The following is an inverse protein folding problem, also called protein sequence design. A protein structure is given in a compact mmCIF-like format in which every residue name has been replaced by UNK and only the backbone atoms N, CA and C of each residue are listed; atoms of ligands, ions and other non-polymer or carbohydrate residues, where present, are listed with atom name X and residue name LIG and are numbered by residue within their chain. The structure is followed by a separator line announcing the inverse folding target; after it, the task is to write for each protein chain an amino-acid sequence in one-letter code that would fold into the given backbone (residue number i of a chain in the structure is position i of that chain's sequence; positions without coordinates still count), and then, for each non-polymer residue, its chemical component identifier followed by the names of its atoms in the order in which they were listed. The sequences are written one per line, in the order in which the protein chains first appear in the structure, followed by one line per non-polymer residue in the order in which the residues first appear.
data_IF_825043717842
#
_entry.id   IF_825043717842
#
_cell.length_a   1.000
_cell.length_b   1.000
_cell.length_c   1.000
_cell.angle_alpha   90.00
_cell.angle_beta   90.00
_cell.angle_gamma   90.00
#
_symmetry.space_group_name_H-M   'P 1'
#
loop_
_entity.id
_entity.type
_entity.pdbx_description
1 polymer ?
#
# COMPACT_ATOMS: atom_id res chain seq x y z
N UNK A 1 -12.44 4.72 -4.90
CA UNK A 1 -11.97 3.67 -4.37
C UNK A 1 -10.48 3.32 -4.53
N UNK A 2 -9.83 4.54 -4.97
CA UNK A 2 -8.23 4.40 -4.93
C UNK A 2 -7.98 4.29 -3.45
N UNK A 3 -8.13 5.63 -2.97
CA UNK A 3 -8.15 6.38 -1.67
C UNK A 3 -8.39 4.97 0.11
N UNK A 4 -9.44 4.24 -0.72
CA UNK A 4 -10.43 2.70 0.22
C UNK A 4 -8.69 2.12 0.35
N UNK A 5 -8.70 1.67 -1.03
CA UNK A 5 -7.77 0.62 -1.48
C UNK A 5 -6.26 0.62 -0.63
N UNK A 6 -5.70 2.03 -1.03
CA UNK A 6 -4.62 2.23 -0.42
C UNK A 6 -4.60 2.87 1.47
N UNK A 7 -5.79 2.95 1.81
CA UNK A 7 -6.31 2.63 3.47
C UNK A 7 -6.05 1.81 3.89
N UNK A 8 -6.80 0.31 3.39
CA UNK A 8 -7.18 -1.01 3.49
C UNK A 8 -5.31 -1.58 3.56
N UNK A 9 -4.68 -1.09 2.38
CA UNK A 9 -3.19 -1.52 2.39
C UNK A 9 -2.24 -1.00 3.72
N UNK A 10 -2.31 -0.02 3.90
CA UNK A 10 -0.94 0.76 4.73
C UNK A 10 -1.81 -0.10 6.05
N UNK A 11 -3.11 -0.28 6.46
CA UNK A 11 -3.83 -0.30 7.85
C UNK A 11 -3.40 -2.27 7.98
N UNK A 12 -3.54 -2.84 6.76
CA UNK A 12 -2.77 -4.46 7.04
C UNK A 12 -1.46 -4.55 7.24
N UNK A 13 -0.90 -3.52 6.25
CA UNK A 13 0.54 -3.24 6.41
C UNK A 13 1.56 -2.98 8.14
N UNK A 14 0.45 -1.98 8.76
CA UNK A 14 0.78 -1.66 10.34
C UNK A 14 0.31 -2.67 10.91
N UNK A 15 -0.77 -3.43 10.88
CA UNK A 15 -1.09 -4.65 11.73
C UNK A 15 -0.05 -5.47 11.81
N UNK A 16 0.33 -5.84 10.29
CA UNK A 16 1.14 -7.16 10.25
C UNK A 16 3.01 -6.51 10.72
N UNK A 17 3.18 -5.62 10.78
CA UNK A 17 4.23 -4.87 11.28
C UNK A 17 3.96 -5.06 13.00
N UNK A 18 2.97 -4.80 13.42
CA UNK A 18 2.62 -5.02 15.05
C UNK A 18 2.77 -6.33 15.30
N UNK A 19 2.16 -7.06 14.83
CA UNK A 19 2.75 -8.48 15.09
C UNK A 19 3.44 -8.76 15.00
N UNK A 20 4.48 -8.29 14.37
CA UNK A 20 6.33 -9.12 14.36
C UNK A 20 6.66 -8.12 15.25
N UNK A 21 6.55 -6.83 15.66
CA UNK A 21 7.35 -6.33 16.88
C UNK A 21 6.93 -6.39 18.09
N UNK A 22 8.32 -5.77 18.29
CA UNK A 22 8.59 -6.34 20.24
C UNK A 22 7.36 -5.61 21.09
N UNK A 23 7.13 -6.40 22.08
CA UNK A 23 5.90 -5.42 23.09
C UNK A 23 6.46 -3.97 23.14
N UNK A 24 8.10 -3.79 23.41
CA UNK A 24 8.72 -2.63 23.63
C UNK A 24 8.11 -1.56 22.63
N UNK A 25 8.28 -2.33 21.05
CA UNK A 25 7.53 -1.00 20.35
C UNK A 25 6.40 -1.23 19.64
N UNK A 26 6.01 -2.10 20.23
CA UNK A 26 4.06 -2.37 19.90
C UNK A 26 3.39 -1.59 20.24
N UNK A 27 3.41 -0.44 21.09
CA UNK A 27 2.69 0.88 21.61
C UNK A 27 3.22 2.23 20.37
N UNK A 28 4.17 1.98 20.12
CA UNK A 28 4.55 2.85 19.18
C UNK A 28 4.04 2.66 17.41
N UNK A 29 3.88 1.87 17.24
CA UNK A 29 3.43 1.22 16.00
C UNK A 29 1.75 1.36 16.02
N UNK A 30 1.06 0.65 17.33
CA UNK A 30 -0.11 1.15 17.92
C UNK A 30 -0.27 2.77 17.63
N UNK A 31 0.61 3.69 18.35
CA UNK A 31 0.41 4.89 17.87
C UNK A 31 0.37 5.66 16.60
N UNK A 32 0.93 5.26 16.14
CA UNK A 32 1.39 5.33 14.42
C UNK A 32 0.38 4.80 13.48
N UNK A 33 -0.34 3.25 13.81
CA UNK A 33 -1.31 3.15 13.24
C UNK A 33 -2.62 3.47 13.57
N UNK A 34 -2.77 3.77 14.59
CA UNK A 34 -3.95 4.86 14.67
C UNK A 34 -3.75 6.46 13.85
N UNK A 35 -2.56 6.83 13.85
CA UNK A 35 -2.79 8.28 13.13
C UNK A 35 -2.50 8.02 11.65
N UNK A 36 -2.26 6.39 11.58
CA UNK A 36 -2.78 6.47 10.05
C UNK A 36 -4.01 6.00 9.53
N UNK A 37 -4.87 5.00 10.61
CA UNK A 37 -5.96 5.29 10.18
C UNK A 37 -7.00 6.47 10.37
N UNK A 38 -6.83 7.27 12.02
CA UNK A 38 -7.49 8.31 11.55
C UNK A 38 -7.36 9.07 10.72
N UNK A 39 -6.16 9.81 10.00
CA UNK A 39 -6.40 9.96 8.53
C UNK A 39 -6.38 9.87 6.98
N UNK A 40 -6.76 8.35 7.16
CA UNK A 40 -7.22 7.61 6.15
C UNK A 40 -8.95 7.85 6.29
N UNK A 41 -9.40 7.72 7.21
CA UNK A 41 -11.05 7.73 7.64
C UNK A 41 -11.38 9.00 7.40
N UNK A 42 -10.99 9.95 7.54
CA UNK A 42 -10.61 11.71 7.51
C UNK A 42 -10.81 12.32 5.82
N UNK A 43 -9.80 11.25 5.14
CA UNK A 43 -9.98 11.26 3.58
C UNK A 43 -10.41 10.46 3.01
N UNK A 44 -10.88 9.24 3.42
CA UNK A 44 -12.62 9.07 2.57
C UNK A 44 -13.94 9.38 3.12
N UNK A 45 -14.10 9.88 4.41
CA UNK A 45 -15.36 11.09 4.66
C UNK A 45 -15.31 12.39 3.71
N UNK A 46 -14.20 12.94 3.82
CA UNK A 46 -14.20 14.18 2.48
C UNK A 46 -14.17 13.88 0.92
N UNK A 47 -13.44 12.39 0.61
CA UNK A 47 -14.18 11.96 -0.61
C UNK A 47 -15.13 11.75 -0.78
N UNK A 48 -15.97 11.34 0.61
CA UNK A 48 -17.55 10.83 -0.35
C UNK A 48 -18.20 12.32 0.08
N UNK A 49 -17.95 13.31 0.75
CA UNK A 49 -18.53 14.44 1.08
C UNK A 49 -17.96 15.67 0.25
N UNK A 50 -17.43 15.57 -1.17
CA UNK A 50 -16.68 16.39 -1.63
C UNK A 50 -17.51 17.97 -1.84
N UNK A 51 -19.19 17.65 -1.93
CA UNK A 51 -19.77 18.80 -2.77
C UNK A 51 -20.91 18.84 -1.40
N UNK A 52 -21.65 19.75 -1.67
CA UNK A 52 -22.98 19.70 -0.50
C UNK A 52 -24.11 18.87 -0.88
N UNK A 53 -25.12 18.52 0.37
CA UNK A 53 -25.86 17.28 0.27
C UNK A 53 -27.23 18.49 -0.61
N UNK A 54 -27.81 17.58 -1.57
CA UNK A 54 -28.02 15.92 -1.28
C UNK A 54 -27.28 14.99 -2.48
N UNK A 55 -26.31 15.96 -3.48
CA UNK A 55 -26.07 15.38 -4.14
C UNK A 55 -24.38 15.41 -4.62
N UNK A 56 -23.57 15.16 -3.25
CA UNK A 56 -22.20 15.21 -3.29
C UNK A 56 -21.43 15.23 -4.59
N UNK A 57 -21.76 13.69 -5.25
CA UNK A 57 -21.40 13.15 -6.17
C UNK A 57 -21.53 13.94 -8.15
N UNK A 58 -22.31 15.33 -8.10
CA UNK A 58 -22.76 15.92 -9.04
C UNK A 58 -21.61 17.14 -9.36
N UNK A 59 -20.72 17.27 -10.19
CA UNK A 59 -19.90 18.45 -10.30
C UNK A 59 -20.19 19.44 -10.83
N UNK A 60 -21.36 19.26 -11.91
CA UNK A 60 -21.37 20.02 -12.89
C UNK A 60 -22.65 21.67 -12.83
N UNK A 61 -22.54 21.83 -11.83
CA UNK A 61 -23.33 22.82 -11.34
C UNK A 61 -22.43 23.70 -10.20
N UNK A 62 -22.86 25.01 -9.82
CA UNK A 62 -22.50 26.28 -9.17
C UNK A 62 -22.29 26.19 -7.64
N UNK A 63 -21.89 24.61 -7.03
CA UNK A 63 -22.18 24.52 -6.44
C UNK A 63 -20.35 24.64 -5.26
N UNK A 64 -20.38 25.00 -3.79
CA UNK A 64 -19.52 25.08 -3.50
C UNK A 64 -18.47 23.63 -3.23
N UNK A 65 -17.93 23.48 -3.54
CA UNK A 65 -16.96 21.90 -3.32
C UNK A 65 -15.59 22.54 -3.32
N UNK A 66 -15.25 21.03 -2.42
CA UNK A 66 -14.10 21.24 -2.29
C UNK A 66 -12.63 21.35 -3.39
N UNK A 67 -11.72 22.12 -3.73
CA UNK A 67 -10.88 22.18 -4.08
C UNK A 67 -9.77 21.19 -4.28
N UNK A 68 -10.39 20.30 -5.41
CA UNK A 68 -9.88 18.89 -5.89
C UNK A 68 -8.42 19.12 -5.73
N UNK A 69 -7.72 19.92 -6.38
CA UNK A 69 -6.25 20.37 -6.34
C UNK A 69 -5.60 20.05 -5.11
N UNK A 70 -5.58 21.59 -4.45
CA UNK A 70 -5.05 21.31 -3.19
C UNK A 70 -5.83 19.92 -2.24
N UNK A 71 -7.00 19.37 -1.92
CA UNK A 71 -7.51 18.03 -1.69
C UNK A 71 -5.95 17.01 -1.76
N UNK A 72 -5.74 16.29 -3.16
CA UNK A 72 -5.12 15.83 -3.63
C UNK A 72 -3.60 15.87 -3.41
N UNK A 73 -3.42 17.13 -3.50
CA UNK A 73 -2.03 17.31 -3.12
C UNK A 73 -1.80 17.03 -1.97
N UNK A 74 -2.79 17.47 -0.95
CA UNK A 74 -2.26 17.43 0.63
C UNK A 74 -2.31 16.28 1.09
N UNK A 75 -3.57 15.56 0.43
CA UNK A 75 -3.53 13.73 0.49
C UNK A 75 -2.21 12.98 0.33
N UNK A 76 -1.49 13.54 -1.15
CA UNK A 76 -0.40 12.97 -1.03
C UNK A 76 1.08 13.15 -0.53
N UNK A 77 1.31 14.57 -0.25
CA UNK A 77 2.21 14.43 0.52
C UNK A 77 1.68 13.47 1.71
N UNK A 78 0.50 14.09 2.64
CA UNK A 78 0.54 12.62 3.68
C UNK A 78 0.43 11.35 3.52
N UNK A 79 -0.12 10.72 2.46
CA UNK A 79 0.61 9.40 1.90
C UNK A 79 1.71 9.22 1.89
N UNK A 80 2.43 10.30 0.93
CA UNK A 80 4.64 9.98 1.18
C UNK A 80 5.06 9.88 2.26
N UNK A 81 4.77 10.90 3.37
CA UNK A 81 5.16 11.20 4.80
C UNK A 81 4.97 9.92 5.20
N UNK A 82 3.50 9.05 5.37
CA UNK A 82 3.36 8.06 6.07
C UNK A 82 4.00 6.56 5.43
N UNK A 83 4.11 6.67 4.22
CA UNK A 83 5.04 5.43 3.53
C UNK A 83 6.23 5.88 3.91
N UNK A 84 7.02 6.70 4.20
CA UNK A 84 8.29 6.80 4.79
C UNK A 84 8.45 6.34 6.38
N UNK A 85 7.52 6.64 7.05
CA UNK A 85 6.90 6.52 8.69
C UNK A 85 6.88 5.10 8.70
N UNK A 86 6.12 4.34 7.59
CA UNK A 86 6.12 2.77 7.55
C UNK A 86 7.41 2.35 7.66
N UNK A 87 8.91 2.82 6.23
CA UNK A 87 9.64 1.89 6.37
C UNK A 87 10.48 1.95 7.34
N UNK A 88 10.96 3.35 7.77
CA UNK A 88 11.41 3.52 9.19
C UNK A 88 11.33 2.66 10.58
N UNK A 89 9.82 2.95 10.52
CA UNK A 89 9.60 1.53 11.58
C UNK A 89 9.45 0.25 11.36
N UNK A 90 9.29 -0.25 9.98
CA UNK A 90 10.11 -1.53 9.53
C UNK A 90 11.29 -1.53 9.95
N UNK A 91 11.98 -1.06 9.55
CA UNK A 91 13.72 -1.02 9.42
C UNK A 91 13.99 -1.01 10.82
N UNK A 92 13.44 -0.03 11.77
CA UNK A 92 14.43 -0.44 13.06
C UNK A 92 13.59 -2.27 13.99
N UNK A 93 12.49 -2.24 13.43
CA UNK A 93 11.96 -3.68 13.95
C UNK A 93 12.69 -4.68 13.45
N UNK A 94 13.37 -4.77 12.26
CA UNK A 94 13.89 -5.94 12.09
C UNK A 94 15.17 -5.84 12.02
N UNK A 95 15.57 -4.50 12.35
CA UNK A 95 17.04 -4.14 12.50
C UNK A 95 17.29 -4.68 14.24
N UNK A 96 16.40 -4.42 15.04
CA UNK A 96 16.13 -5.20 16.71
C UNK A 96 16.10 -6.51 16.77
N UNK A 97 15.83 -7.30 15.77
CA UNK A 97 14.91 -8.74 15.46
C UNK A 97 16.33 -9.23 15.13
N UNK A 98 16.60 -10.64 15.60
CA UNK A 98 17.48 -11.45 15.86
C UNK A 98 17.24 -12.40 14.87
N UNK A 99 16.93 -11.88 13.47
CA UNK A 99 16.77 -12.67 11.87
C UNK A 99 18.11 -12.99 11.19
N UNK A 100 18.68 -14.14 10.60
CA UNK A 100 19.55 -14.16 9.83
C UNK A 100 19.53 -13.60 8.46
N UNK A 101 20.52 -12.58 7.85
CA UNK A 101 20.61 -11.60 6.92
C UNK A 101 19.44 -12.27 5.88
N UNK A 102 20.21 -13.80 5.34
CA UNK A 102 19.17 -13.54 4.33
C UNK A 102 17.62 -13.22 4.20
N UNK A 103 17.18 -13.41 5.45
CA UNK A 103 15.78 -12.88 5.50
C UNK A 103 15.53 -11.51 5.75
N UNK A 104 16.29 -11.07 6.48
CA UNK A 104 16.49 -9.87 6.44
C UNK A 104 16.84 -8.75 5.07
N UNK A 105 17.45 -9.22 4.17
CA UNK A 105 17.51 -8.41 2.82
C UNK A 105 16.31 -8.49 2.19
N UNK A 106 15.05 -9.70 2.42
CA UNK A 106 14.34 -10.21 1.86
C UNK A 106 13.14 -8.84 2.11
N UNK A 107 13.20 -9.04 3.72
CA UNK A 107 12.33 -8.13 4.40
C UNK A 107 12.50 -6.55 3.79
N UNK A 108 13.85 -6.69 4.04
CA UNK A 108 14.13 -5.01 3.25
C UNK A 108 13.49 -4.83 1.81
N UNK A 109 13.63 -6.35 1.12
CA UNK A 109 13.24 -5.54 -0.47
C UNK A 109 11.91 -5.44 -0.41
N UNK A 110 10.63 -6.21 0.27
CA UNK A 110 9.11 -5.97 -0.05
C UNK A 110 9.30 -4.63 0.85
N UNK A 111 9.60 -4.28 1.35
CA UNK A 111 9.05 -2.70 2.33
C UNK A 111 10.35 -1.78 1.31
N UNK A 112 10.94 -1.88 0.80
CA UNK A 112 11.80 -0.90 -0.19
C UNK A 112 11.21 -0.59 -1.61
N UNK A 113 10.41 -1.55 -1.95
CA UNK A 113 9.76 -1.38 -3.25
C UNK A 113 8.30 -0.57 -2.82
N UNK A 114 8.08 -0.55 -1.76
CA UNK A 114 6.84 0.71 -1.66
C UNK A 114 7.51 2.12 -1.60
N UNK A 115 8.93 2.13 -2.31
CA UNK A 115 9.97 3.34 -2.36
C UNK A 115 9.40 3.67 -3.99
N UNK A 116 8.63 2.93 -4.89
CA UNK A 116 8.80 2.98 -6.17
C UNK A 116 7.70 2.86 -6.46
N UNK A 117 6.86 3.33 -5.00
CA UNK A 117 5.05 3.71 -5.40
C UNK A 117 5.01 4.89 -5.25
N UNK A 118 5.80 5.47 -4.83
CA UNK A 118 6.34 7.10 -4.98
C UNK A 118 6.19 7.78 -5.98
N UNK A 119 7.06 8.06 -6.70
CA UNK A 119 7.37 8.63 -8.16
C UNK A 119 5.58 8.04 -9.03
N UNK A 120 5.72 7.31 -8.72
CA UNK A 120 3.95 6.61 -10.05
C UNK A 120 3.06 7.60 -9.09
N UNK A 121 2.87 7.86 -8.20
CA UNK A 121 1.60 8.54 -7.23
C UNK A 121 2.08 10.24 -7.67
N UNK A 122 3.61 10.71 -8.06
CA UNK A 122 4.20 11.35 -7.74
C UNK A 122 3.81 12.17 -9.67
N UNK A 123 3.89 11.48 -10.18
CA UNK A 123 3.39 11.46 -11.76
C UNK A 123 1.70 10.95 -12.16
N UNK A 124 1.13 10.63 -11.20
CA UNK A 124 0.07 10.72 -11.38
C UNK A 124 -1.09 11.64 -10.95
N UNK A 125 -0.57 12.62 -10.04
CA UNK A 125 -0.74 13.88 -9.51
C UNK A 125 -0.44 14.93 -10.46
N UNK A 126 0.49 15.01 -11.12
CA UNK A 126 1.30 16.02 -12.57
C UNK A 126 0.19 15.66 -13.06
N UNK A 127 -0.22 14.52 -13.90
CA UNK A 127 -1.24 14.22 -15.11
C UNK A 127 -2.60 14.75 -15.05
N UNK A 128 -3.17 14.08 -13.13
CA UNK A 128 -4.18 14.91 -12.89
C UNK A 128 -4.70 16.19 -12.53
N UNK A 129 -3.44 17.13 -12.18
CA UNK A 129 -3.41 18.36 -11.78
C UNK A 129 -3.59 19.44 -13.29
N UNK A 130 -3.03 18.10 -14.46
CA UNK A 130 -2.63 18.97 -16.01
C UNK A 130 -4.12 18.77 -16.34
N UNK A 131 -4.76 17.57 -16.05
CA UNK A 131 -6.13 17.42 -16.56
C UNK A 131 -7.40 18.28 -16.27
N UNK A 132 -7.30 18.55 -15.30
CA UNK A 132 -7.97 19.54 -14.08
C UNK A 132 -7.89 21.05 -15.18
N UNK A 133 -6.52 21.17 -15.55
CA UNK A 133 -6.61 22.30 -15.73
C UNK A 133 -6.75 22.68 -17.84
N UNK A 134 -7.18 21.55 -18.10
CA UNK A 134 -7.50 21.64 -19.75
C UNK A 134 -8.91 21.27 -20.19
N UNK A 135 -9.48 21.70 -21.12
CA UNK A 135 -10.69 21.71 -21.53
C UNK A 135 -11.47 20.89 -21.73
N UNK A 136 -10.75 19.69 -22.07
CA UNK A 136 -11.38 18.42 -22.74
C UNK A 136 -10.52 17.48 -21.35
N UNK A 137 -11.51 17.73 -20.07
CA UNK A 137 -11.21 16.72 -19.01
C UNK A 137 -11.20 15.06 -19.12
N UNK A 138 -12.00 14.56 -20.19
CA UNK A 138 -12.42 13.23 -19.92
C UNK A 138 -11.20 12.68 -20.94
N UNK A 139 -10.73 13.60 -21.70
CA UNK A 139 -9.44 12.62 -22.44
C UNK A 139 -8.45 13.13 -22.19
N UNK A 140 -8.00 13.32 -20.99
CA UNK A 140 -6.57 13.60 -20.15
C UNK A 140 -6.76 12.80 -18.60
N UNK A 141 -7.75 12.52 -18.27
CA UNK A 141 -7.99 11.36 -17.17
C UNK A 141 -7.52 9.96 -17.36
N UNK A 142 -7.33 9.38 -18.65
CA UNK A 142 -7.50 8.06 -19.06
C UNK A 142 -5.95 7.34 -18.71
N UNK A 143 -5.28 8.37 -18.65
CA UNK A 143 -3.58 7.94 -18.19
C UNK A 143 -3.64 8.53 -16.77
N UNK A 144 -3.96 8.98 -16.02
CA UNK A 144 -4.18 9.21 -14.57
C UNK A 144 -4.95 7.79 -14.12
N UNK A 145 -6.04 7.32 -14.88
CA UNK A 145 -6.23 6.15 -14.14
C UNK A 145 -5.62 4.96 -14.31
N UNK A 146 -4.92 5.04 -15.12
CA UNK A 146 -4.12 4.04 -15.69
C UNK A 146 -2.98 4.03 -14.56
N UNK A 147 -2.52 4.31 -14.48
CA UNK A 147 -1.19 5.05 -13.51
C UNK A 147 -1.93 4.78 -11.99
N UNK A 148 -2.74 5.04 -11.48
CA UNK A 148 -3.87 4.77 -10.40
C UNK A 148 -3.77 3.43 -10.61
N UNK A 149 -4.24 2.58 -11.07
CA UNK A 149 -4.47 0.89 -11.31
C UNK A 149 -2.90 0.36 -11.00
N UNK A 150 -1.92 0.64 -11.96
CA UNK A 150 -0.90 0.32 -11.69
C UNK A 150 -0.23 0.40 -10.01
N UNK A 151 -0.46 2.36 -9.73
CA UNK A 151 0.05 1.94 -8.46
C UNK A 151 -0.68 1.35 -7.09
N UNK A 152 -2.43 0.69 -7.51
CA UNK A 152 -2.99 0.10 -6.63
C UNK A 152 -2.56 -1.72 -6.73
N UNK A 153 -1.89 -2.26 -8.32
CA UNK A 153 -2.03 -3.10 -8.16
C UNK A 153 -0.08 -3.34 -7.64
N UNK A 154 0.23 -2.63 -7.90
CA UNK A 154 2.02 -2.94 -7.35
C UNK A 154 1.68 -2.48 -5.97
N UNK A 155 0.28 -1.66 -4.98
CA UNK A 155 0.75 -1.90 -3.38
C UNK A 155 0.03 -3.00 -2.81
N UNK A 156 -0.67 -3.76 -3.90
CA UNK A 156 -1.26 -4.94 -3.42
C UNK A 156 -0.04 -6.32 -3.39
N UNK A 157 0.44 -5.95 -4.35
CA UNK A 157 1.27 -7.30 -4.67
C UNK A 157 2.81 -7.07 -3.57
N UNK A 158 2.98 -5.77 -3.22
CA UNK A 158 3.94 -5.93 -2.20
C UNK A 158 3.75 -6.50 -0.86
N UNK A 159 2.28 -6.04 -0.72
CA UNK A 159 1.51 -6.66 0.98
C UNK A 159 1.51 -7.75 0.68
N UNK A 160 1.68 -8.94 -0.47
CA UNK A 160 1.30 -10.12 -0.78
C UNK A 160 2.64 -10.94 -0.57
N UNK A 161 3.74 -10.59 -0.58
CA UNK A 161 4.92 -10.95 -0.65
C UNK A 161 5.45 -11.31 0.52
N UNK A 162 5.53 -11.14 1.46
CA UNK A 162 5.84 -11.61 2.83
C UNK A 162 4.89 -13.01 3.15
N UNK A 163 3.73 -13.00 2.67
CA UNK A 163 2.67 -14.07 3.55
C UNK A 163 2.72 -15.04 2.09
N UNK A 164 3.19 -14.82 0.86
CA UNK A 164 3.46 -15.87 -0.48
C UNK A 164 4.70 -16.72 -0.03
N UNK A 165 6.15 -15.96 0.62
CA UNK A 165 6.85 -16.69 0.96
C UNK A 165 6.70 -18.18 1.95
N UNK A 166 6.37 -18.09 2.68
CA UNK A 166 6.00 -19.42 3.59
C UNK A 166 5.50 -20.35 2.49
N UNK A 167 4.18 -20.20 1.84
CA UNK A 167 3.46 -20.50 0.85
C UNK A 167 4.43 -21.81 -0.20
N UNK A 168 5.64 -20.85 -0.67
CA UNK A 168 6.04 -21.23 -1.82
C UNK A 168 7.30 -22.48 -1.07
N UNK A 169 7.75 -21.91 0.23
CA UNK A 169 8.88 -23.04 0.91
C UNK A 169 8.02 -23.87 1.36
N UNK A 170 6.64 -24.24 1.55
CA UNK A 170 6.02 -24.98 1.81
C UNK A 170 6.12 -26.04 0.59
N UNK A 171 5.58 -25.39 -0.33
CA UNK A 171 5.49 -26.46 -1.68
C UNK A 171 6.79 -26.92 -2.35
N UNK A 172 8.06 -26.57 -1.91
CA UNK A 172 8.91 -26.74 -2.58
C UNK A 172 9.26 -28.04 -1.21
N UNK A 173 9.02 -27.89 -0.07
CA UNK A 173 9.21 -29.21 0.76
C UNK A 173 8.56 -30.31 0.29
N UNK A 174 7.16 -29.94 0.01
CA UNK A 174 6.38 -30.89 -0.88
C UNK A 174 6.76 -31.67 -1.63
N UNK A 175 7.07 -30.93 -2.45
CA UNK A 175 7.36 -31.51 -3.90
C UNK A 175 9.14 -32.27 -3.49
N UNK A 176 10.13 -31.99 -2.24
CA UNK A 176 11.30 -32.81 -2.07
C UNK A 176 10.35 -34.15 -1.18
N UNK A 177 9.31 -33.88 -0.37
CA UNK A 177 8.72 -34.86 0.19
C UNK A 177 7.90 -36.01 -1.04
N UNK A 178 7.88 -35.40 -2.07
CA UNK A 178 6.84 -36.29 -2.72
C UNK A 178 7.86 -37.37 -3.82
N UNK A 179 9.48 -36.91 -4.31
CA UNK A 179 10.21 -37.02 -4.99
C UNK A 179 10.86 -38.15 -4.11
N UNK A 180 11.27 -37.95 -2.71
CA UNK A 180 11.50 -38.67 -1.97
C UNK A 180 10.81 -40.21 -1.68
N UNK A 181 9.60 -39.93 -1.58
CA UNK A 181 8.75 -41.39 -1.51
C UNK A 181 8.76 -42.04 -3.21
N UNK A 182 8.65 -41.73 -4.55
CA UNK A 182 8.87 -41.98 -5.51
C UNK A 182 10.19 -42.63 -5.38
N UNK A 183 11.41 -42.28 -4.85
CA UNK A 183 12.76 -43.03 -5.10
C UNK A 183 12.30 -43.73 -3.91
N UNK A 184 12.10 -44.19 -2.86
CA UNK A 184 11.50 -45.13 -1.99
C UNK A 184 10.85 -46.31 -2.62
N UNK A 185 9.82 -46.09 -3.57
CA UNK A 185 9.09 -47.37 -4.46
C UNK A 185 10.07 -47.37 -5.09
N UNK A 186 11.18 -46.67 -5.53
CA UNK A 186 11.64 -47.84 -6.55
C UNK A 186 12.60 -48.08 -6.80
N UNK A 187 13.23 -48.41 -5.06
CA UNK A 187 14.00 -49.70 -4.71
C UNK A 187 13.28 -50.49 -3.84
N UNK A 188 11.92 -50.72 -3.56
CA UNK A 188 11.36 -52.01 -3.76
C UNK A 188 11.16 -52.46 -4.04
N UNK A 189 11.33 -51.90 -5.44
CA UNK A 189 10.79 -52.98 -6.93
C UNK A 189 12.09 -53.91 -7.25
#
# INVERSE_FOLDING_TARGET
MFIASVFCCKLSCTVGLRMISRESQRWIVFGFEAVVGGWGASALIVNLFQCQLPTPWIYTNDRKCIDRATFWTYYSIINITTDIGIIILFCENVLKIQIPWSKKILAMSVFGSRILVIPAIAVQIYHSNKAFASTDVTFANWEAAIALQLVQCLSIVTICIPSFRPLLNSLESGQIRIDDLRRRAQCTN
#
